data_IF_315098872032
#
_entry.id   IF_315098872032
#
_cell.length_a   1.000
_cell.length_b   1.000
_cell.length_c   1.000
_cell.angle_alpha   90.00
_cell.angle_beta   90.00
_cell.angle_gamma   90.00
#
_symmetry.space_group_name_H-M   'P 1'
#
loop_
_entity.id
_entity.type
_entity.pdbx_description
1 polymer ?
#
# COMPACT_ATOMS: atom_id res chain seq x y z
N UNK A 1 -1.86 -64.34 -39.58
CA UNK A 1 -1.81 -63.90 -40.52
C UNK A 1 -1.35 -62.22 -40.61
N UNK A 2 -0.17 -61.73 -41.67
CA UNK A 2 0.65 -60.55 -41.36
C UNK A 2 -0.58 -59.80 -42.61
N UNK A 3 0.06 -58.54 -42.02
CA UNK A 3 -0.03 -57.72 -43.58
C UNK A 3 -0.27 -55.84 -42.74
N UNK A 4 0.13 -54.76 -43.04
CA UNK A 4 1.32 -54.13 -43.35
C UNK A 4 1.22 -52.57 -43.44
N UNK A 5 2.60 -52.43 -43.24
CA UNK A 5 2.67 -50.72 -43.61
C UNK A 5 2.26 -50.37 -45.14
N UNK A 6 1.51 -49.26 -45.12
CA UNK A 6 1.43 -48.44 -46.48
C UNK A 6 0.96 -47.19 -45.78
N UNK A 7 1.30 -45.87 -45.69
CA UNK A 7 1.84 -44.68 -46.25
C UNK A 7 2.08 -43.40 -45.17
N UNK A 8 3.45 -43.83 -45.10
CA UNK A 8 4.90 -43.02 -44.76
C UNK A 8 5.56 -42.30 -46.33
N UNK A 9 5.38 -42.96 -47.18
CA UNK A 9 5.83 -42.23 -48.57
C UNK A 9 5.10 -41.16 -48.90
N UNK A 10 3.55 -41.14 -48.99
CA UNK A 10 3.02 -40.25 -49.59
C UNK A 10 3.37 -38.42 -48.86
N UNK A 11 3.95 -38.44 -47.53
CA UNK A 11 4.49 -37.24 -46.67
C UNK A 11 5.83 -37.08 -46.56
N UNK A 12 6.80 -37.83 -47.09
CA UNK A 12 7.70 -38.08 -47.39
C UNK A 12 8.12 -37.15 -48.91
N UNK A 13 7.48 -37.36 -49.70
CA UNK A 13 7.36 -36.36 -51.01
C UNK A 13 7.06 -35.10 -51.28
N UNK A 14 6.22 -35.05 -50.57
CA UNK A 14 5.11 -34.08 -50.64
C UNK A 14 5.99 -32.66 -49.63
N UNK A 15 7.12 -33.12 -48.27
CA UNK A 15 8.25 -32.52 -47.57
C UNK A 15 9.22 -32.19 -48.65
N UNK A 16 9.50 -33.29 -49.31
CA UNK A 16 10.52 -33.02 -50.76
C UNK A 16 10.71 -32.01 -51.43
N UNK A 17 9.26 -32.32 -51.90
CA UNK A 17 8.90 -30.72 -52.94
C UNK A 17 8.72 -29.44 -52.27
N UNK A 18 8.60 -29.39 -50.91
CA UNK A 18 8.77 -28.27 -49.98
C UNK A 18 10.08 -27.68 -50.02
N UNK A 19 10.85 -28.50 -49.52
CA UNK A 19 11.99 -28.21 -49.53
C UNK A 19 13.09 -27.73 -50.67
N UNK A 20 12.46 -28.40 -51.74
CA UNK A 20 13.35 -27.56 -53.26
C UNK A 20 12.73 -26.36 -53.45
N UNK A 21 11.68 -25.97 -53.15
CA UNK A 21 11.15 -24.71 -53.26
C UNK A 21 11.33 -23.98 -52.21
N UNK A 22 11.99 -24.12 -50.81
CA UNK A 22 12.79 -23.29 -49.94
C UNK A 22 14.23 -23.08 -50.50
N UNK A 23 15.24 -24.36 -51.28
CA UNK A 23 16.13 -24.12 -51.85
C UNK A 23 16.34 -23.03 -53.43
N UNK A 24 15.42 -23.35 -54.02
CA UNK A 24 14.91 -22.41 -55.01
C UNK A 24 15.44 -21.05 -54.56
N UNK A 25 14.36 -20.47 -53.16
CA UNK A 25 14.09 -19.39 -52.71
C UNK A 25 15.10 -18.80 -51.92
N UNK A 26 16.41 -19.36 -51.47
CA UNK A 26 17.52 -19.03 -51.09
C UNK A 26 18.92 -19.43 -51.51
N UNK A 27 18.56 -19.63 -53.27
CA UNK A 27 19.77 -19.52 -53.92
C UNK A 27 20.54 -18.02 -54.30
N UNK A 28 21.10 -17.63 -52.58
CA UNK A 28 22.23 -16.06 -53.01
C UNK A 28 22.98 -16.64 -51.72
N UNK A 29 23.71 -17.11 -51.56
CA UNK A 29 24.85 -16.70 -50.55
C UNK A 29 25.80 -18.11 -50.61
N UNK A 30 26.01 -18.62 -51.25
CA UNK A 30 26.94 -19.63 -51.36
C UNK A 30 28.22 -19.53 -52.13
N UNK A 31 29.00 -18.07 -52.28
CA UNK A 31 29.81 -17.74 -52.33
C UNK A 31 31.41 -17.44 -51.58
N UNK A 32 31.57 -18.22 -50.78
CA UNK A 32 32.78 -18.17 -49.59
C UNK A 32 32.59 -18.87 -48.62
N UNK A 33 32.64 -20.36 -48.68
CA UNK A 33 32.73 -20.79 -47.84
C UNK A 33 33.71 -22.20 -48.04
N UNK A 34 35.42 -22.21 -47.88
CA UNK A 34 36.16 -23.03 -48.09
C UNK A 34 35.62 -23.86 -47.27
N UNK A 35 35.55 -25.00 -48.22
CA UNK A 35 34.90 -26.35 -48.00
C UNK A 35 35.83 -27.38 -47.28
N UNK A 36 35.80 -27.74 -45.77
CA UNK A 36 36.52 -28.56 -45.24
C UNK A 36 36.07 -30.00 -44.87
N UNK A 37 36.76 -30.25 -46.54
CA UNK A 37 36.14 -32.27 -46.41
C UNK A 37 36.03 -32.92 -45.20
N UNK A 38 34.62 -33.42 -45.60
CA UNK A 38 34.43 -34.28 -44.13
C UNK A 38 34.94 -35.38 -44.45
N UNK A 39 36.32 -35.75 -44.59
CA UNK A 39 36.98 -36.75 -44.55
C UNK A 39 36.24 -38.14 -43.33
N UNK A 40 34.94 -38.80 -43.73
CA UNK A 40 34.72 -39.97 -43.41
C UNK A 40 36.24 -41.30 -42.60
N UNK A 41 35.97 -41.10 -41.34
CA UNK A 41 36.29 -42.21 -41.00
C UNK A 41 35.59 -42.50 -39.83
N UNK A 42 34.94 -43.90 -39.70
CA UNK A 42 34.40 -44.47 -38.85
C UNK A 42 34.86 -44.93 -37.75
N UNK A 43 35.09 -44.54 -36.50
CA UNK A 43 35.52 -45.39 -35.47
C UNK A 43 34.64 -45.18 -34.51
N UNK A 44 33.92 -46.26 -33.87
CA UNK A 44 33.81 -46.92 -32.63
C UNK A 44 34.19 -46.46 -31.25
N UNK A 45 34.06 -45.11 -30.98
CA UNK A 45 34.51 -44.66 -29.99
C UNK A 45 33.92 -43.16 -29.57
N UNK A 46 32.98 -42.92 -28.61
CA UNK A 46 32.72 -41.28 -28.30
C UNK A 46 32.81 -40.42 -29.16
N UNK A 47 31.36 -39.66 -29.44
CA UNK A 47 31.02 -38.16 -30.06
C UNK A 47 32.28 -37.17 -29.18
N UNK A 48 33.53 -37.61 -29.66
CA UNK A 48 34.38 -35.99 -29.77
C UNK A 48 34.42 -35.64 -30.95
N UNK A 49 33.69 -34.99 -31.24
CA UNK A 49 32.93 -34.15 -32.50
C UNK A 49 34.05 -32.93 -33.07
N UNK A 50 34.81 -33.54 -33.62
CA UNK A 50 36.26 -33.49 -34.94
C UNK A 50 36.38 -31.46 -34.51
N UNK A 51 36.33 -30.64 -32.99
CA UNK A 51 36.66 -29.70 -32.90
C UNK A 51 38.43 -29.26 -32.07
N UNK A 52 38.70 -30.64 -32.13
CA UNK A 52 40.14 -30.78 -30.97
C UNK A 52 41.19 -30.38 -32.18
N UNK A 53 41.37 -30.23 -33.32
CA UNK A 53 42.30 -29.35 -34.07
C UNK A 53 43.01 -28.33 -34.43
N UNK A 54 42.07 -27.35 -33.73
CA UNK A 54 42.29 -26.22 -34.24
C UNK A 54 42.64 -25.55 -32.73
N UNK A 55 44.21 -25.06 -32.92
CA UNK A 55 44.85 -23.88 -32.07
C UNK A 55 43.85 -22.53 -31.47
N UNK A 56 43.91 -22.44 -30.07
CA UNK A 56 43.23 -20.95 -29.56
C UNK A 56 43.64 -19.69 -30.28
N UNK A 57 44.56 -19.15 -30.91
CA UNK A 57 44.91 -18.59 -32.20
C UNK A 57 44.30 -18.79 -33.19
N UNK A 58 43.83 -20.01 -33.98
CA UNK A 58 43.01 -20.25 -35.59
C UNK A 58 41.93 -19.91 -35.10
N UNK A 59 41.16 -20.30 -33.49
CA UNK A 59 39.79 -20.27 -33.69
C UNK A 59 39.88 -18.25 -33.29
N UNK A 60 40.79 -17.75 -32.90
CA UNK A 60 40.57 -16.23 -33.03
C UNK A 60 40.82 -15.64 -33.92
N UNK A 61 41.30 -16.01 -34.67
CA UNK A 61 41.45 -15.37 -36.58
C UNK A 61 40.42 -15.71 -37.16
N UNK A 62 39.81 -17.05 -37.52
CA UNK A 62 38.33 -16.99 -37.67
C UNK A 62 37.44 -16.13 -37.54
N UNK A 63 37.25 -15.58 -36.13
CA UNK A 63 36.27 -14.61 -35.32
C UNK A 63 36.52 -13.13 -35.99
N UNK A 64 37.84 -12.85 -35.92
CA UNK A 64 38.27 -11.35 -36.37
C UNK A 64 38.13 -11.52 -37.84
N UNK A 65 38.26 -12.48 -38.63
CA UNK A 65 38.18 -12.80 -39.94
C UNK A 65 36.34 -12.59 -40.57
N UNK A 66 35.59 -13.30 -39.55
CA UNK A 66 34.13 -13.15 -39.49
C UNK A 66 33.40 -11.89 -39.46
N UNK A 67 34.71 -10.70 -38.69
CA UNK A 67 33.91 -9.64 -38.00
C UNK A 67 34.30 -8.61 -39.14
N UNK A 68 35.63 -8.58 -39.35
CA UNK A 68 36.31 -8.19 -40.40
C UNK A 68 35.39 -8.16 -41.73
N UNK A 69 34.92 -9.33 -42.03
CA UNK A 69 33.98 -9.40 -43.18
C UNK A 69 32.77 -8.82 -43.57
N UNK A 70 31.79 -9.14 -42.35
CA UNK A 70 30.85 -8.56 -41.78
C UNK A 70 30.51 -7.03 -41.35
N UNK A 71 32.10 -6.14 -41.70
CA UNK A 71 32.02 -4.98 -40.68
C UNK A 71 30.96 -4.91 -39.84
N UNK A 72 30.79 -5.78 -38.52
CA UNK A 72 30.18 -5.63 -37.36
C UNK A 72 30.36 -7.20 -36.87
N UNK A 73 29.91 -6.63 -35.59
CA UNK A 73 30.29 -7.82 -34.69
C UNK A 73 29.26 -9.43 -35.42
N UNK A 74 30.40 -10.39 -35.54
CA UNK A 74 29.52 -11.69 -35.87
C UNK A 74 28.80 -12.22 -34.49
N UNK A 75 27.10 -13.17 -34.67
CA UNK A 75 26.64 -13.60 -34.22
C UNK A 75 27.30 -15.05 -34.12
N UNK A 76 27.15 -15.50 -32.74
CA UNK A 76 27.58 -16.95 -32.88
C UNK A 76 27.01 -17.97 -33.79
N UNK A 77 25.95 -18.22 -34.10
CA UNK A 77 25.29 -19.17 -35.22
C UNK A 77 26.30 -18.88 -36.93
N UNK A 78 26.68 -17.50 -36.98
CA UNK A 78 27.29 -16.60 -38.14
C UNK A 78 28.49 -17.44 -38.34
N UNK A 79 29.68 -17.77 -37.12
CA UNK A 79 30.62 -18.44 -37.71
C UNK A 79 30.89 -19.79 -37.16
N UNK A 80 31.36 -20.51 -38.29
CA UNK A 80 31.48 -22.19 -37.96
C UNK A 80 31.91 -22.50 -36.79
N UNK A 81 33.34 -21.79 -36.28
CA UNK A 81 34.19 -22.09 -34.98
C UNK A 81 33.45 -22.42 -33.86
N UNK A 82 32.54 -21.09 -33.99
CA UNK A 82 31.68 -20.84 -32.55
C UNK A 82 31.39 -21.82 -31.64
N UNK A 83 31.55 -23.03 -31.83
CA UNK A 83 31.48 -23.96 -30.98
C UNK A 83 32.78 -24.41 -30.79
N UNK A 84 33.63 -24.45 -30.88
CA UNK A 84 35.04 -24.78 -30.89
C UNK A 84 35.68 -23.94 -29.92
N UNK A 85 35.08 -22.61 -29.84
CA UNK A 85 34.89 -21.08 -29.43
C UNK A 85 34.76 -21.35 -27.56
N UNK A 86 33.40 -21.88 -27.57
CA UNK A 86 32.84 -21.67 -26.72
C UNK A 86 33.40 -23.35 -25.80
N UNK A 87 33.62 -23.98 -25.99
CA UNK A 87 34.35 -25.47 -25.87
C UNK A 87 35.72 -25.07 -25.08
N UNK A 88 36.47 -24.17 -25.56
CA UNK A 88 37.56 -23.87 -25.12
C UNK A 88 38.12 -22.45 -24.36
N UNK A 89 36.95 -21.48 -24.59
CA UNK A 89 37.31 -20.31 -23.93
C UNK A 89 36.00 -19.77 -22.93
N UNK A 90 34.92 -21.21 -23.04
CA UNK A 90 33.72 -21.24 -22.00
C UNK A 90 32.72 -20.57 -22.44
N UNK A 91 32.74 -19.46 -23.13
CA UNK A 91 31.52 -18.75 -23.49
C UNK A 91 31.51 -18.00 -25.06
N UNK A 92 30.68 -17.89 -25.59
CA UNK A 92 31.02 -17.13 -26.95
C UNK A 92 31.70 -15.30 -26.79
N UNK A 93 31.01 -14.79 -25.26
CA UNK A 93 30.87 -13.66 -24.80
C UNK A 93 32.69 -13.49 -24.83
N UNK A 94 33.18 -14.55 -23.96
CA UNK A 94 34.96 -14.90 -23.71
C UNK A 94 35.49 -14.70 -24.94
N UNK A 95 35.04 -15.75 -26.06
CA UNK A 95 35.70 -15.42 -27.34
C UNK A 95 36.01 -14.58 -28.19
N UNK A 96 34.91 -13.74 -28.26
CA UNK A 96 35.04 -12.23 -28.50
C UNK A 96 35.93 -11.36 -27.93
N UNK A 97 35.81 -11.63 -26.76
CA UNK A 97 36.86 -10.86 -25.73
C UNK A 97 37.89 -10.86 -26.38
N UNK A 98 38.84 -12.19 -25.86
CA UNK A 98 39.99 -12.47 -26.60
C UNK A 98 40.52 -12.37 -27.71
N UNK A 99 39.21 -12.17 -28.46
CA UNK A 99 39.61 -11.92 -30.23
C UNK A 99 40.00 -10.59 -30.44
N UNK A 100 39.79 -9.77 -29.73
CA UNK A 100 39.66 -7.81 -29.56
C UNK A 100 38.57 -7.36 -29.66
N UNK A 101 37.25 -7.92 -29.99
CA UNK A 101 36.22 -6.91 -30.39
C UNK A 101 35.73 -6.73 -28.76
N UNK A 102 34.73 -5.70 -28.75
CA UNK A 102 34.27 -4.93 -27.85
C UNK A 102 32.91 -5.44 -27.78
N UNK A 103 32.75 -6.31 -26.60
CA UNK A 103 31.40 -7.02 -25.95
C UNK A 103 30.50 -5.81 -25.34
N UNK A 104 29.24 -5.91 -25.85
CA UNK A 104 28.43 -5.36 -25.08
C UNK A 104 27.79 -6.69 -24.04
N UNK A 105 28.17 -7.08 -23.15
CA UNK A 105 27.41 -8.24 -22.43
C UNK A 105 26.12 -8.29 -21.96
N UNK A 106 25.10 -8.60 -23.11
CA UNK A 106 23.83 -8.87 -23.12
C UNK A 106 23.47 -9.91 -22.35
N UNK A 107 23.36 -9.28 -20.89
CA UNK A 107 23.10 -10.30 -19.57
C UNK A 107 23.94 -9.64 -18.44
N UNK A 108 25.06 -9.12 -17.92
CA UNK A 108 25.62 -8.72 -17.25
C UNK A 108 26.35 -7.40 -16.65
N UNK A 109 24.92 -6.61 -16.35
CA UNK A 109 25.66 -5.35 -15.75
C UNK A 109 26.64 -5.70 -14.26
N UNK A 110 27.69 -4.54 -14.31
CA UNK A 110 28.04 -4.73 -13.35
C UNK A 110 27.79 -4.28 -11.75
N UNK A 111 28.26 -4.31 -11.12
CA UNK A 111 27.76 -3.87 -9.27
C UNK A 111 27.73 -2.36 -9.48
N UNK A 112 29.31 -1.87 -9.89
CA UNK A 112 29.50 -0.30 -10.54
C UNK A 112 28.74 0.34 -11.52
N UNK A 113 28.60 -0.49 -12.61
CA UNK A 113 27.51 0.04 -13.82
C UNK A 113 26.27 -0.08 -13.35
N UNK A 114 25.38 -0.87 -12.65
CA UNK A 114 23.99 -0.83 -11.67
C UNK A 114 24.25 0.68 -11.35
N UNK A 115 24.60 1.24 -10.28
CA UNK A 115 25.22 1.98 -9.60
C UNK A 115 25.23 3.42 -9.87
N UNK A 116 25.78 3.05 -11.04
CA UNK A 116 26.42 4.59 -11.80
C UNK A 116 24.96 4.75 -12.94
N UNK A 117 24.54 3.58 -13.43
CA UNK A 117 23.08 3.08 -14.04
C UNK A 117 21.81 4.58 -13.43
N UNK A 118 21.82 3.75 -11.74
CA UNK A 118 21.02 4.43 -10.98
C UNK A 118 21.60 6.07 -10.63
N UNK A 119 22.64 6.39 -10.29
CA UNK A 119 22.83 7.61 -10.16
C UNK A 119 22.54 8.31 -10.90
N UNK A 120 22.94 8.12 -12.77
CA UNK A 120 22.42 8.92 -14.22
C UNK A 120 21.03 9.55 -13.71
N UNK A 121 20.16 7.87 -13.40
CA UNK A 121 18.40 7.78 -13.50
C UNK A 121 18.07 9.19 -11.94
N UNK A 122 19.02 8.99 -11.32
CA UNK A 122 18.21 10.02 -10.14
C UNK A 122 18.73 11.84 -10.52
N UNK A 123 19.89 11.83 -11.02
CA UNK A 123 20.48 13.08 -11.28
C UNK A 123 19.73 13.14 -12.61
N UNK A 124 19.00 12.71 -13.81
CA UNK A 124 18.11 12.78 -14.46
C UNK A 124 16.50 13.31 -14.25
N UNK A 125 16.01 12.97 -13.00
CA UNK A 125 14.44 13.34 -12.05
C UNK A 125 14.84 13.84 -11.41
N UNK A 126 15.74 14.48 -10.68
CA UNK A 126 16.25 15.51 -9.39
C UNK A 126 15.57 14.45 -8.68
N UNK A 127 15.06 13.66 -8.41
CA UNK A 127 14.53 12.49 -7.69
C UNK A 127 14.54 11.21 -7.57
N UNK A 128 14.77 10.65 -6.47
CA UNK A 128 14.99 8.71 -6.65
C UNK A 128 13.62 8.32 -7.73
N UNK A 129 13.75 7.66 -8.38
CA UNK A 129 13.01 6.91 -9.42
C UNK A 129 11.99 6.05 -8.67
N UNK A 130 10.88 5.55 -9.08
CA UNK A 130 10.03 4.78 -8.52
C UNK A 130 10.41 3.61 -9.02
N UNK A 131 9.82 2.30 -8.75
CA UNK A 131 10.04 0.77 -9.04
C UNK A 131 9.62 0.91 -10.34
N UNK A 132 8.75 1.57 -11.06
CA UNK A 132 8.27 1.18 -12.55
C UNK A 132 9.10 2.32 -13.08
N UNK A 133 9.89 2.84 -12.52
CA UNK A 133 10.95 4.34 -13.48
C UNK A 133 11.90 3.97 -13.61
N UNK A 134 12.46 2.56 -13.12
CA UNK A 134 13.94 2.16 -13.55
C UNK A 134 13.66 1.17 -13.39
N UNK A 135 14.45 0.60 -14.96
CA UNK A 135 14.23 -0.92 -15.58
C UNK A 135 14.98 -2.12 -14.80
N UNK A 136 16.05 -1.62 -13.96
CA UNK A 136 17.22 -2.52 -13.44
C UNK A 136 16.77 -2.87 -11.78
N UNK A 137 15.59 -2.33 -11.14
CA UNK A 137 14.77 -2.42 -9.65
C UNK A 137 15.03 -4.14 -9.00
N UNK A 138 14.58 -4.40 -9.66
CA UNK A 138 14.89 -6.02 -9.46
C UNK A 138 16.58 -6.70 -9.53
N UNK A 139 17.32 -5.77 -10.12
CA UNK A 139 18.15 -6.37 -10.00
C UNK A 139 19.25 -5.72 -9.08
N UNK A 140 18.79 -4.19 -8.93
CA UNK A 140 19.32 -4.00 -7.50
C UNK A 140 18.83 -4.37 -6.11
N UNK A 141 17.75 -5.04 -5.95
CA UNK A 141 17.07 -5.40 -5.00
C UNK A 141 18.19 -6.89 -4.79
N UNK A 142 18.29 -7.87 -6.00
CA UNK A 142 19.02 -9.32 -6.12
C UNK A 142 20.97 -8.88 -5.47
N UNK A 143 20.93 -7.67 -5.88
CA UNK A 143 22.86 -7.75 -5.87
C UNK A 143 23.38 -6.94 -4.83
N UNK A 144 21.90 -5.73 -4.31
CA UNK A 144 22.33 -5.40 -2.85
C UNK A 144 21.61 -5.19 -1.74
N UNK A 145 20.72 -6.32 -1.97
CA UNK A 145 19.44 -6.86 -0.58
C UNK A 145 18.63 -5.88 -0.85
N UNK A 146 18.75 -4.38 -0.37
CA UNK A 146 17.73 -3.45 -0.61
C UNK A 146 17.98 -2.62 -1.62
N UNK A 147 16.74 -1.82 -1.81
CA UNK A 147 16.99 -0.14 -2.57
C UNK A 147 18.00 1.02 -1.80
N UNK A 148 17.32 1.09 -0.80
CA UNK A 148 18.32 1.95 0.43
C UNK A 148 19.78 1.13 0.47
N UNK A 149 20.55 0.19 0.41
CA UNK A 149 21.56 -0.42 0.50
C UNK A 149 22.01 0.61 -0.81
N UNK A 150 21.50 -0.10 -2.20
CA UNK A 150 21.84 0.33 -3.47
C UNK A 150 22.58 2.30 -3.12
N UNK A 151 21.09 2.58 -2.86
CA UNK A 151 21.28 4.20 -3.01
C UNK A 151 22.35 4.46 -1.93
N UNK A 152 22.40 4.23 -0.21
CA UNK A 152 23.48 3.87 0.48
C UNK A 152 25.15 4.48 -0.08
N UNK A 153 24.86 3.10 -0.79
CA UNK A 153 26.61 3.15 -1.60
C UNK A 153 26.93 3.94 -2.78
N UNK A 154 25.67 4.70 -3.11
CA UNK A 154 26.23 6.20 -3.88
C UNK A 154 25.86 7.32 -3.07
N UNK A 155 25.92 7.17 -1.47
CA UNK A 155 26.34 8.70 -0.55
C UNK A 155 24.86 9.37 -0.79
N UNK A 156 23.40 8.65 -1.06
CA UNK A 156 22.15 8.78 -0.80
C UNK A 156 21.62 8.48 0.30
N UNK A 157 21.62 9.04 1.28
CA UNK A 157 20.61 8.75 2.36
C UNK A 157 19.22 8.64 2.35
N UNK A 158 18.82 7.45 2.31
CA UNK A 158 17.27 7.05 1.64
C UNK A 158 15.98 6.74 2.79
N UNK A 159 15.21 7.60 3.47
CA UNK A 159 14.29 7.53 4.20
C UNK A 159 13.34 6.95 3.41
N UNK A 160 12.87 5.50 3.30
CA UNK A 160 11.47 5.10 2.40
C UNK A 160 10.47 5.60 3.36
N UNK A 161 10.26 6.03 4.25
CA UNK A 161 9.32 6.69 5.10
C UNK A 161 9.61 8.40 5.21
N UNK A 162 8.66 9.58 4.96
CA UNK A 162 8.86 10.75 4.86
C UNK A 162 8.90 11.05 6.66
N UNK A 163 9.45 11.98 6.80
CA UNK A 163 9.78 12.54 8.03
C UNK A 163 8.92 13.21 8.24
N UNK A 164 7.79 13.41 9.42
CA UNK A 164 7.41 14.24 10.25
C UNK A 164 7.15 15.92 9.51
N UNK A 165 8.21 16.30 9.45
CA UNK A 165 8.55 18.12 8.45
C UNK A 165 8.80 17.47 7.40
N UNK A 166 8.78 16.40 6.81
CA UNK A 166 8.50 16.14 4.98
C UNK A 166 7.37 16.71 4.69
N UNK A 167 6.55 15.99 5.49
CA UNK A 167 5.23 15.56 5.77
C UNK A 167 4.42 17.21 5.04
N UNK A 168 4.89 18.35 6.81
CA UNK A 168 4.39 19.06 7.30
C UNK A 168 5.03 20.35 5.71
N UNK A 169 5.56 20.24 5.52
CA UNK A 169 6.81 20.75 3.91
C UNK A 169 5.72 20.81 2.81
N UNK A 170 5.18 19.89 2.71
CA UNK A 170 4.58 19.22 1.31
C UNK A 170 2.89 19.86 1.45
N UNK A 171 2.71 19.46 2.35
CA UNK A 171 1.51 19.89 2.89
C UNK A 171 1.12 21.69 2.88
N UNK A 172 2.75 22.46 3.54
CA UNK A 172 2.35 23.72 3.39
C UNK A 172 2.07 24.63 1.62
N UNK A 173 3.36 23.09 1.36
CA UNK A 173 3.62 23.66 0.00
C UNK A 173 2.18 23.55 -0.96
N UNK A 174 1.41 22.43 -0.54
CA UNK A 174 0.18 22.38 -1.23
C UNK A 174 -1.06 23.33 -1.28
N UNK A 175 -0.96 23.89 0.24
CA UNK A 175 -1.69 24.56 0.71
C UNK A 175 -1.53 26.13 -0.10
N UNK A 176 0.06 26.42 -0.47
CA UNK A 176 0.20 27.50 -0.80
C UNK A 176 0.14 27.31 -2.61
N UNK A 177 0.15 26.14 -3.05
CA UNK A 177 -0.15 25.82 -4.59
C UNK A 177 -1.90 26.25 -4.56
N UNK A 178 -2.61 25.73 -3.98
CA UNK A 178 -3.79 25.95 -4.27
C UNK A 178 -4.29 27.29 -3.47
N UNK A 179 -4.03 27.90 -3.05
CA UNK A 179 -4.20 29.32 -2.23
C UNK A 179 -5.10 29.40 -1.46
N UNK A 180 -5.12 28.27 -0.30
CA UNK A 180 -6.50 28.22 0.60
C UNK A 180 -5.81 27.21 1.66
N UNK A 181 -6.39 27.07 2.93
CA UNK A 181 -6.56 25.66 3.49
C UNK A 181 -7.00 24.03 2.90
N UNK A 182 -6.27 23.68 2.31
CA UNK A 182 -6.58 22.03 1.83
C UNK A 182 -7.97 21.06 2.51
N UNK A 183 -9.09 21.38 1.69
CA UNK A 183 -10.29 20.65 2.24
C UNK A 183 -10.08 18.73 1.26
N UNK A 184 -10.87 18.02 2.22
CA UNK A 184 -11.23 16.56 1.38
C UNK A 184 -11.28 16.55 -0.27
N UNK A 185 -12.40 17.76 -0.64
CA UNK A 185 -12.67 17.75 -1.48
C UNK A 185 -11.55 18.13 -2.53
N UNK A 186 -10.67 19.29 -2.01
CA UNK A 186 -9.80 19.57 -2.99
C UNK A 186 -8.59 18.51 -3.00
N UNK A 187 -8.36 17.82 -1.93
CA UNK A 187 -7.40 16.77 -2.12
C UNK A 187 -7.60 15.46 -2.61
N UNK A 188 -9.03 15.33 -2.66
CA UNK A 188 -9.56 14.38 -4.04
C UNK A 188 -9.58 14.90 -5.32
N UNK A 189 -9.65 16.43 -5.20
CA UNK A 189 -9.67 16.72 -7.01
C UNK A 189 -8.19 16.84 -7.39
N UNK A 190 -6.91 17.17 -6.77
CA UNK A 190 -5.58 17.13 -6.56
C UNK A 190 -5.12 15.47 -6.37
N UNK A 191 -5.07 14.66 -6.30
CA UNK A 191 -4.89 13.91 -5.68
C UNK A 191 -3.94 13.51 -4.99
N UNK A 192 -4.04 14.19 -3.67
CA UNK A 192 -3.71 14.42 -2.63
C UNK A 192 -3.83 13.44 -1.60
N UNK A 193 -2.62 12.79 -0.98
CA UNK A 193 -2.86 11.38 -0.30
C UNK A 193 -3.40 11.55 1.36
N UNK A 194 -4.89 12.07 1.51
CA UNK A 194 -5.25 12.66 2.67
C UNK A 194 -4.95 11.49 3.84
N UNK A 195 -4.75 10.29 3.33
CA UNK A 195 -4.99 8.70 4.03
C UNK A 195 -3.75 8.90 4.99
N UNK A 196 -2.18 9.23 4.23
CA UNK A 196 -1.14 8.91 4.74
C UNK A 196 -0.91 10.00 5.41
N UNK A 197 -1.49 11.06 5.65
CA UNK A 197 -1.46 12.32 6.49
C UNK A 197 -2.12 11.66 7.82
N UNK A 198 -3.08 11.19 7.97
CA UNK A 198 -4.09 10.72 8.83
C UNK A 198 -3.29 9.38 9.84
N UNK A 199 -3.20 8.57 8.94
CA UNK A 199 -1.88 7.62 9.46
C UNK A 199 -0.83 8.06 9.83
N UNK A 200 0.12 9.34 9.96
CA UNK A 200 1.27 9.91 10.81
C UNK A 200 0.73 10.87 11.68
N UNK A 201 -0.85 11.49 11.60
CA UNK A 201 -0.56 12.57 13.00
C UNK A 201 -1.95 12.42 13.31
N UNK A 202 -2.84 11.42 12.91
CA UNK A 202 -3.76 10.68 13.57
C UNK A 202 -5.09 11.28 12.78
N UNK A 203 -5.02 12.76 12.64
CA UNK A 203 -6.35 12.90 11.57
C UNK A 203 -5.83 14.18 10.70
N UNK A 204 -6.72 14.97 10.10
CA UNK A 204 -6.71 15.46 8.94
C UNK A 204 -6.34 16.98 9.62
N UNK A 205 -7.04 17.13 10.27
CA UNK A 205 -7.21 18.43 11.20
C UNK A 205 -5.58 18.74 11.81
N UNK A 206 -4.93 17.38 13.00
CA UNK A 206 -3.82 17.50 13.13
C UNK A 206 -3.27 17.59 12.47
N UNK A 207 -2.86 17.14 10.99
CA UNK A 207 -1.91 17.63 10.37
C UNK A 207 -1.99 19.10 9.40
N UNK A 208 -3.16 19.38 9.64
CA UNK A 208 -2.99 21.00 9.15
C UNK A 208 -2.50 21.76 9.94
N UNK A 209 -2.54 21.07 11.65
CA UNK A 209 -2.56 22.36 12.71
C UNK A 209 -0.79 21.57 12.75
N UNK A 210 -0.10 20.43 12.63
CA UNK A 210 1.23 20.21 12.58
C UNK A 210 1.76 20.77 11.23
N UNK A 211 1.18 21.56 10.36
CA UNK A 211 1.47 22.43 9.28
C UNK A 211 1.44 24.24 9.18
N UNK A 212 1.11 24.55 10.54
CA UNK A 212 0.74 25.42 11.04
C UNK A 212 -0.87 26.39 10.12
N UNK A 213 -1.49 25.46 9.93
CA UNK A 213 -2.63 25.93 8.75
C UNK A 213 -3.76 25.64 9.59
N UNK A 214 -5.17 26.77 9.55
CA UNK A 214 -6.24 26.68 10.32
C UNK A 214 -6.53 25.30 10.25
N UNK A 215 -7.38 24.43 11.16
CA UNK A 215 -7.99 23.54 10.98
C UNK A 215 -9.79 23.88 10.06
N UNK A 216 -9.82 22.83 9.47
CA UNK A 216 -11.29 22.46 8.53
C UNK A 216 -12.42 22.78 9.32
N UNK A 217 -13.85 23.57 8.76
CA UNK A 217 -14.72 23.61 9.51
C UNK A 217 -15.85 22.06 9.23
N UNK A 218 -15.75 21.50 9.67
CA UNK A 218 -16.47 19.58 9.46
C UNK A 218 -15.99 18.70 9.57
N UNK A 219 -14.57 18.79 9.75
CA UNK A 219 -14.32 17.57 10.69
C UNK A 219 -14.64 18.17 12.21
N UNK A 220 -14.15 17.36 13.44
CA UNK A 220 -14.39 17.75 14.66
C UNK A 220 -13.51 18.48 14.72
N UNK A 221 -14.03 20.14 14.48
CA UNK A 221 -13.09 21.16 14.95
C UNK A 221 -11.82 21.03 15.53
N UNK A 222 -12.67 20.48 17.33
CA UNK A 222 -12.02 20.37 18.48
C UNK A 222 -11.29 18.95 17.94
N UNK A 223 -9.92 19.03 19.06
CA UNK A 223 -9.08 17.89 19.21
C UNK A 223 -9.82 17.84 20.88
N UNK A 224 -9.35 16.47 22.02
CA UNK A 224 -9.88 16.00 23.16
C UNK A 224 -9.58 16.93 23.97
N UNK A 225 -8.57 17.38 23.66
CA UNK A 225 -7.47 18.74 24.30
C UNK A 225 -7.79 19.69 24.40
N UNK A 226 -8.12 20.56 22.96
CA UNK A 226 -9.34 21.07 23.06
C UNK A 226 -10.42 21.66 23.83
N UNK A 227 -11.03 20.80 23.92
CA UNK A 227 -12.50 20.39 24.13
C UNK A 227 -12.41 20.22 26.00
N UNK A 228 -11.04 19.33 26.65
CA UNK A 228 -11.17 19.51 27.99
C UNK A 228 -10.66 21.09 28.05
N UNK A 229 -9.95 21.74 27.63
CA UNK A 229 -9.45 23.44 27.60
C UNK A 229 -10.82 23.61 27.78
N UNK A 230 -11.24 23.95 26.65
CA UNK A 230 -12.77 24.81 26.59
C UNK A 230 -13.38 24.52 27.98
N UNK A 231 -13.55 23.22 28.61
CA UNK A 231 -14.57 23.06 29.83
C UNK A 231 -13.78 23.83 31.03
N UNK A 232 -12.22 23.41 30.99
CA UNK A 232 -11.63 23.75 32.10
C UNK A 232 -11.83 26.04 32.34
N UNK A 233 -11.66 26.26 31.02
CA UNK A 233 -11.85 28.01 30.87
C UNK A 233 -13.16 28.33 31.19
N UNK A 234 -14.34 27.37 30.77
CA UNK A 234 -15.73 27.77 31.06
C UNK A 234 -15.69 27.60 32.62
N UNK A 235 -15.54 26.44 33.05
CA UNK A 235 -14.96 26.47 34.89
C UNK A 235 -14.38 27.82 35.76
N UNK A 236 -13.57 28.11 35.19
CA UNK A 236 -12.88 29.46 35.72
C UNK A 236 -13.63 30.84 35.78
N UNK A 237 -14.19 30.59 34.41
CA UNK A 237 -15.61 31.69 34.32
C UNK A 237 -16.50 31.47 35.01
N UNK A 238 -16.83 30.58 35.50
CA UNK A 238 -18.55 30.48 36.12
C UNK A 238 -18.10 30.23 37.61
N UNK A 239 -16.75 29.50 37.91
CA UNK A 239 -16.36 29.40 39.42
C UNK A 239 -17.16 27.98 40.02
N UNK A 240 -17.65 27.06 38.94
CA UNK A 240 -18.01 26.27 39.00
C UNK A 240 -18.44 25.20 37.97
N UNK A 241 -18.72 23.80 37.67
CA UNK A 241 -18.50 23.07 36.40
C UNK A 241 -19.35 23.55 35.73
N UNK A 242 -19.25 23.43 34.59
CA UNK A 242 -20.22 24.26 33.81
C UNK A 242 -21.23 22.61 33.48
N UNK A 243 -22.88 23.32 32.86
CA UNK A 243 -23.73 22.40 32.17
C UNK A 243 -23.31 22.82 30.59
N UNK A 244 -23.41 21.47 30.13
CA UNK A 244 -23.71 21.17 28.39
C UNK A 244 -24.45 22.58 28.01
N UNK A 245 -25.26 23.24 28.76
CA UNK A 245 -25.81 24.13 28.13
C UNK A 245 -25.54 25.64 27.99
N UNK A 246 -24.27 25.32 29.05
CA UNK A 246 -23.49 26.76 29.13
C UNK A 246 -22.37 26.97 28.38
N UNK A 247 -22.13 25.53 27.52
CA UNK A 247 -21.00 25.45 26.26
C UNK A 247 -21.39 25.71 24.77
N UNK A 248 -20.93 26.51 24.28
CA UNK A 248 -21.09 27.25 22.65
C UNK A 248 -21.23 25.46 21.93
N UNK A 249 -20.39 24.54 22.28
CA UNK A 249 -20.37 23.27 21.66
C UNK A 249 -21.28 22.26 21.66
N UNK A 250 -21.79 21.96 20.71
CA UNK A 250 -22.83 20.90 20.98
C UNK A 250 -22.32 19.60 21.63
N UNK A 251 -23.42 19.07 22.21
CA UNK A 251 -23.14 17.95 22.91
C UNK A 251 -23.21 16.79 21.59
N UNK A 252 -23.25 16.78 20.25
CA UNK A 252 -22.75 15.61 19.08
C UNK A 252 -21.51 15.98 19.46
N UNK A 253 -20.39 17.10 19.18
CA UNK A 253 -18.99 16.91 19.17
C UNK A 253 -18.27 16.34 20.67
N UNK A 254 -18.74 16.56 21.91
CA UNK A 254 -18.47 15.77 23.22
C UNK A 254 -18.83 14.36 22.80
N UNK A 255 -19.94 13.80 22.32
CA UNK A 255 -20.09 12.28 22.01
C UNK A 255 -19.58 11.92 20.65
N UNK A 256 -18.93 12.16 20.18
CA UNK A 256 -18.02 11.95 18.98
C UNK A 256 -16.89 11.62 20.09
N UNK A 257 -16.22 12.88 20.95
CA UNK A 257 -14.81 12.35 21.46
C UNK A 257 -14.75 11.52 22.63
N UNK A 258 -15.65 12.12 23.10
CA UNK A 258 -15.92 11.00 24.73
C UNK A 258 -16.45 10.17 24.83
N UNK A 259 -17.55 9.85 23.79
CA UNK A 259 -18.50 8.74 23.93
C UNK A 259 -19.99 9.68 24.85
N UNK A 260 -19.68 10.51 25.49
CA UNK A 260 -20.50 11.24 26.63
C UNK A 260 -20.35 12.88 26.74
N UNK A 261 -21.16 13.79 27.25
CA UNK A 261 -20.48 15.10 28.28
C UNK A 261 -20.13 14.20 29.55
N UNK A 262 -20.35 13.23 30.48
CA UNK A 262 -20.30 13.03 31.42
C UNK A 262 -18.70 12.53 31.90
N UNK A 263 -18.24 11.58 30.60
CA UNK A 263 -17.00 11.25 30.21
C UNK A 263 -16.17 12.32 29.34
N UNK A 264 -16.62 13.40 28.99
CA UNK A 264 -15.47 14.50 28.83
C UNK A 264 -15.70 15.67 30.34
N UNK A 265 -16.07 15.41 30.95
CA UNK A 265 -15.85 16.29 32.71
C UNK A 265 -15.33 15.35 33.58
N UNK A 266 -15.27 14.05 33.75
CA UNK A 266 -14.45 13.02 34.31
C UNK A 266 -12.82 12.95 33.17
N UNK A 267 -12.45 13.68 32.37
CA UNK A 267 -11.47 13.72 31.25
C UNK A 267 -10.89 15.32 31.48
N UNK A 268 -11.71 15.95 32.11
CA UNK A 268 -11.27 17.51 32.58
C UNK A 268 -11.35 17.55 33.96
N UNK A 269 -11.04 16.52 34.58
CA UNK A 269 -11.15 16.56 36.04
C UNK A 269 -12.18 16.87 37.31
N UNK A 270 -13.17 16.96 36.66
CA UNK A 270 -14.51 17.08 37.50
C UNK A 270 -15.27 15.83 37.59
N UNK A 271 -15.66 16.31 38.25
CA UNK A 271 -17.34 15.35 38.66
C UNK A 271 -18.09 15.00 37.62
N UNK A 272 -18.79 13.91 37.01
CA UNK A 272 -19.79 14.16 36.44
C UNK A 272 -20.91 14.21 36.89
N UNK A 273 -21.93 15.02 36.33
CA UNK A 273 -23.37 15.29 36.96
C UNK A 273 -23.77 13.66 37.08
N UNK A 274 -24.11 13.25 38.15
CA UNK A 274 -24.74 12.14 38.36
C UNK A 274 -26.22 12.24 37.43
N UNK A 275 -26.12 11.06 36.72
CA UNK A 275 -27.42 10.94 35.93
C UNK A 275 -28.60 11.47 36.78
N UNK A 276 -29.44 12.34 36.08
CA UNK A 276 -31.07 12.16 37.05
C UNK A 276 -31.61 10.77 37.47
N UNK A 277 -31.23 9.77 38.21
CA UNK A 277 -31.86 8.94 38.42
C UNK A 277 -32.64 9.90 39.60
N UNK A 278 -33.88 9.88 38.64
CA UNK A 278 -35.64 10.31 39.28
C UNK A 278 -36.13 9.81 40.77
N UNK A 279 -36.34 10.59 41.17
CA UNK A 279 -36.32 10.41 42.78
C UNK A 279 -36.94 9.03 42.96
N UNK A 280 -35.77 8.22 43.70
CA UNK A 280 -36.35 6.27 43.71
C UNK A 280 -37.14 6.29 44.97
N UNK A 281 -38.22 6.09 44.51
CA UNK A 281 -39.53 5.95 45.69
C UNK A 281 -39.42 4.57 46.49
N UNK A 282 -40.17 4.08 47.41
CA UNK A 282 -40.25 2.83 48.04
C UNK A 282 -41.63 2.64 47.60
N UNK A 283 -42.18 1.70 47.76
CA UNK A 283 -43.87 0.61 47.65
C UNK A 283 -44.43 2.02 48.99
N UNK A 284 -43.72 1.97 50.00
CA UNK A 284 -44.02 2.64 51.42
C UNK A 284 -45.02 3.87 51.29
N UNK A 285 -43.63 4.93 50.60
CA UNK A 285 -43.74 6.29 50.13
C UNK A 285 -44.18 6.32 48.98
N UNK A 286 -44.87 5.80 47.65
CA UNK A 286 -45.70 5.52 47.02
C UNK A 286 -47.23 5.46 47.48
N UNK A 287 -47.69 4.46 48.56
CA UNK A 287 -48.91 4.40 49.35
C UNK A 287 -49.10 5.82 50.22
N UNK A 288 -48.05 6.42 51.03
CA UNK A 288 -48.47 7.22 51.47
C UNK A 288 -48.95 8.64 50.76
N UNK A 289 -48.41 8.98 49.55
CA UNK A 289 -48.84 9.58 48.78
C UNK A 289 -50.01 9.27 48.02
N UNK A 290 -50.05 8.37 47.60
CA UNK A 290 -51.76 8.16 47.27
C UNK A 290 -52.63 8.12 48.36
N UNK A 291 -52.64 7.76 49.75
CA UNK A 291 -53.19 8.18 50.82
C UNK A 291 -53.52 9.75 51.31
N UNK A 292 -52.20 10.29 51.30
CA UNK A 292 -52.61 11.56 51.19
C UNK A 292 -53.16 12.50 50.16
N UNK A 293 -53.37 12.37 48.84
CA UNK A 293 -53.72 12.70 48.41
C UNK A 293 -55.36 11.93 48.18
N UNK A 294 -55.62 10.97 48.77
CA UNK A 294 -57.12 10.78 48.79
C UNK A 294 -57.58 11.40 49.72
N UNK A 295 -57.10 11.86 51.06
CA UNK A 295 -57.50 12.46 52.21
C UNK A 295 -57.87 14.11 51.40
N UNK A 296 -56.57 14.61 50.48
CA UNK A 296 -56.42 16.04 50.16
C UNK A 296 -58.28 15.99 49.27
N UNK A 297 -58.35 15.24 48.65
CA UNK A 297 -59.12 15.03 47.41
C UNK A 297 -60.53 14.54 47.89
N UNK A 298 -60.93 14.38 49.26
CA UNK A 298 -61.76 13.89 49.77
C UNK A 298 -62.59 12.77 48.95
N UNK A 299 -61.98 12.04 47.75
CA UNK A 299 -62.48 11.02 46.58
C UNK A 299 -61.32 10.57 46.64
N UNK A 300 -61.53 8.74 45.73
CA UNK A 300 -60.17 8.39 45.39
C UNK A 300 -59.23 9.26 44.25
N UNK A 301 -57.58 9.06 44.37
CA UNK A 301 -57.37 10.07 43.12
C UNK A 301 -57.31 9.11 42.24
N UNK A 302 -57.54 9.83 40.47
CA UNK A 302 -56.96 9.47 38.88
C UNK A 302 -55.45 9.71 39.67
N UNK A 303 -55.03 8.73 38.49
CA UNK A 303 -53.69 9.33 37.50
C UNK A 303 -53.57 10.76 37.59
N UNK A 304 -54.05 11.32 36.94
CA UNK A 304 -53.90 12.72 36.38
C UNK A 304 -54.26 13.57 37.56
N UNK A 305 -54.46 13.10 38.57
CA UNK A 305 -54.36 13.77 40.12
C UNK A 305 -52.65 13.72 40.62
N UNK A 306 -52.22 12.74 40.25
CA UNK A 306 -50.50 12.46 40.72
C UNK A 306 -49.35 13.02 39.95
N UNK A 307 -48.89 14.22 40.94
CA UNK A 307 -47.53 14.67 40.34
C UNK A 307 -46.47 14.05 40.09
N UNK A 308 -46.54 12.51 39.70
CA UNK A 308 -45.66 11.38 40.28
C UNK A 308 -45.77 10.69 38.09
N UNK A 309 -44.51 10.51 37.48
CA UNK A 309 -44.26 9.38 36.61
C UNK A 309 -45.08 8.21 36.94
N UNK A 310 -46.40 8.01 35.85
CA UNK A 310 -46.98 6.53 35.66
C UNK A 310 -46.17 5.44 36.06
N UNK A 311 -44.96 5.42 35.30
CA UNK A 311 -44.27 4.79 35.11
C UNK A 311 -43.54 3.93 36.50
N UNK A 312 -43.61 5.66 37.14
CA UNK A 312 -42.99 4.57 38.43
C UNK A 312 -43.81 3.64 38.95
N UNK A 313 -45.61 4.06 39.49
CA UNK A 313 -46.20 2.89 40.46
C UNK A 313 -46.68 1.88 39.03
N UNK A 314 -46.46 2.32 37.90
CA UNK A 314 -46.11 0.89 37.20
C UNK A 314 -44.93 -0.30 37.89
N UNK A 315 -44.34 -0.09 37.60
CA UNK A 315 -43.16 -0.34 37.73
C UNK A 315 -43.17 -1.26 39.55
N UNK A 316 -43.61 -0.20 40.40
CA UNK A 316 -43.44 -0.74 41.90
C UNK A 316 -45.13 -1.96 41.85
N UNK A 317 -45.87 -1.63 41.46
CA UNK A 317 -47.53 -2.16 41.38
C UNK A 317 -47.74 -2.82 40.71
N UNK A 318 -47.13 -2.89 39.35
CA UNK A 318 -47.49 -3.78 38.09
C UNK A 318 -48.78 -2.29 37.38
N UNK A 319 -49.53 -1.98 38.00
CA UNK A 319 -50.60 -1.04 37.62
C UNK A 319 -50.89 0.25 38.50
N UNK A 320 -51.86 0.60 38.45
CA UNK A 320 -52.04 1.91 39.01
C UNK A 320 -53.49 1.20 39.69
N UNK A 321 -54.04 0.34 39.57
CA UNK A 321 -55.69 -0.44 40.20
C UNK A 321 -54.55 -1.13 41.65
N UNK A 322 -53.22 -1.75 41.08
CA UNK A 322 -52.71 -2.75 42.19
C UNK A 322 -52.16 -1.47 43.65
N UNK A 323 -51.61 -0.47 43.02
CA UNK A 323 -51.11 0.35 43.57
C UNK A 323 -52.60 1.21 45.00
N UNK A 324 -53.54 1.41 44.15
CA UNK A 324 -54.37 1.86 45.31
C UNK A 324 -54.87 0.63 46.13
N UNK A 325 -55.08 -0.16 45.63
CA UNK A 325 -55.25 -1.23 46.62
C UNK A 325 -54.48 -1.86 47.46
N UNK A 326 -53.29 -1.48 47.24
CA UNK A 326 -52.03 -1.53 48.39
C UNK A 326 -52.36 -0.36 49.19
N UNK A 327 -52.60 0.94 49.06
CA UNK A 327 -52.98 1.53 49.54
C UNK A 327 -54.51 1.92 51.09
N UNK A 328 -55.89 0.98 50.05
CA UNK A 328 -56.22 0.56 51.19
C UNK A 328 -56.06 -0.57 51.84
N UNK A 329 -55.25 -1.38 51.75
CA UNK A 329 -54.87 -2.25 52.79
C UNK A 329 -54.45 -1.87 53.77
N UNK A 330 -53.37 -0.84 53.40
CA UNK A 330 -52.33 0.03 54.39
C UNK A 330 -53.43 0.61 55.58
N UNK A 331 -54.46 1.30 54.97
CA UNK A 331 -55.65 2.18 55.85
C UNK A 331 -56.39 1.11 56.85
N UNK A 332 -56.48 -0.46 56.20
CA UNK A 332 -56.94 -1.31 57.23
C UNK A 332 -56.04 -2.14 57.80
N UNK A 333 -54.67 -1.55 58.25
CA UNK A 333 -53.75 -2.63 58.97
C UNK A 333 -53.45 -1.25 60.23
#
# INVERSE_FOLDING_TARGET
>A
MCLNYKNTEKTKLQNQQLNDSVIKKFGMLTNGLMIVERNKVKSTEGKRCCYMKLSDDEILSYIRKAASQLKRKPKMREVAVSRAAIYRFGSWSEALIKAGLKVNKRGNISNNELLSILEKRIMSLGRIPLTKEFEYYGKVIERFGSWENALGLIGISFNRYKTKEQYIKELQDFSKRIGKVPTKVDCQRERFPIITYQRNFGTWNKALIAAGLEPNKGGSIYTKEQLVQLIQKKYDELESVPTLIQMEVSLSVFKKHFGSWNKALETAGFKPYTQNKGRVYTEQELISIIIEKEIELGRKPKLQDMNINFNIFKRHFGSWKNALKAAVKKKDT
#
